data_IF_652069032748
#
_entry.id   IF_652069032748
#
_cell.length_a   1.000
_cell.length_b   1.000
_cell.length_c   1.000
_cell.angle_alpha   90.00
_cell.angle_beta   90.00
_cell.angle_gamma   90.00
#
_symmetry.space_group_name_H-M   'P 1'
#
loop_
_entity.id
_entity.type
_entity.pdbx_description
1 polymer ?
#
# COMPACT_ATOMS: atom_id res chain seq x y z
N UNK A 1 23.43 -0.36 14.44
CA UNK A 1 22.19 0.64 14.16
C UNK A 1 21.67 1.05 16.19
N UNK A 2 21.87 2.50 16.11
CA UNK A 2 21.35 3.09 17.38
C UNK A 2 19.74 3.45 16.89
N UNK A 3 19.30 3.23 17.80
CA UNK A 3 17.97 3.59 18.15
C UNK A 3 17.72 4.76 19.35
N UNK A 4 17.41 5.88 19.04
CA UNK A 4 17.06 7.13 19.82
C UNK A 4 15.80 7.02 19.88
N UNK A 5 15.33 6.80 20.93
CA UNK A 5 13.87 6.65 21.73
C UNK A 5 13.27 8.71 22.59
N UNK A 6 12.49 9.02 21.52
CA UNK A 6 11.92 10.15 22.25
C UNK A 6 10.55 10.22 22.77
N UNK A 7 10.37 10.71 23.88
CA UNK A 7 8.65 10.25 24.51
C UNK A 7 8.59 11.28 25.22
N UNK A 8 7.25 12.15 24.86
CA UNK A 8 6.72 13.15 25.86
C UNK A 8 5.31 13.44 26.29
N UNK A 9 4.95 13.73 26.93
CA UNK A 9 3.36 14.10 27.44
C UNK A 9 2.77 15.25 26.72
N UNK A 10 1.68 15.11 26.09
CA UNK A 10 0.78 16.36 25.78
C UNK A 10 -0.01 16.64 27.00
N UNK A 11 -0.15 17.66 27.63
CA UNK A 11 -1.32 17.71 28.61
C UNK A 11 -2.49 18.48 27.88
N UNK A 12 -3.69 17.53 27.78
CA UNK A 12 -4.84 17.81 27.02
C UNK A 12 -5.93 18.68 28.12
N UNK A 13 -6.89 19.34 27.15
CA UNK A 13 -7.45 20.21 28.63
C UNK A 13 -8.67 19.32 28.70
N UNK A 14 -9.07 19.20 29.84
CA UNK A 14 -10.47 18.19 30.53
C UNK A 14 -11.50 18.47 29.43
N UNK A 15 -11.92 19.46 29.18
CA UNK A 15 -13.40 19.44 28.30
C UNK A 15 -13.16 19.52 26.80
N UNK A 16 -11.93 19.37 26.66
CA UNK A 16 -11.88 19.45 24.55
C UNK A 16 -11.43 18.07 24.57
N UNK A 17 -11.21 17.90 22.85
CA UNK A 17 -10.95 16.83 22.03
C UNK A 17 -9.98 17.66 21.38
N UNK A 18 -8.54 16.77 21.36
CA UNK A 18 -7.40 16.89 20.09
C UNK A 18 -8.05 16.29 19.13
N UNK A 19 -8.16 17.04 18.31
CA UNK A 19 -8.62 17.18 16.86
C UNK A 19 -7.86 17.00 15.95
N UNK A 20 -6.16 17.43 16.06
CA UNK A 20 -5.53 17.03 15.09
C UNK A 20 -3.92 17.20 15.85
N UNK A 21 -3.19 16.35 14.95
CA UNK A 21 -1.50 16.19 16.23
C UNK A 21 -0.55 16.71 14.79
N UNK A 22 -0.12 17.72 14.70
CA UNK A 22 1.10 17.63 13.98
C UNK A 22 2.63 17.74 14.44
N UNK A 23 3.45 16.50 13.70
CA UNK A 23 4.79 16.03 14.47
C UNK A 23 5.48 16.18 13.59
N UNK A 24 6.61 17.61 13.97
CA UNK A 24 7.98 17.92 12.88
C UNK A 24 9.01 16.82 13.18
N UNK A 25 9.92 16.74 11.92
CA UNK A 25 11.24 16.07 12.98
C UNK A 25 12.12 17.24 11.98
N UNK A 26 13.07 17.72 12.60
CA UNK A 26 13.91 18.63 12.26
C UNK A 26 15.38 17.75 12.49
N UNK A 27 16.13 17.66 11.38
CA UNK A 27 17.65 16.98 11.26
C UNK A 27 18.69 18.37 10.95
N UNK A 28 19.64 18.41 11.75
CA UNK A 28 20.45 19.38 11.56
C UNK A 28 21.64 18.68 11.71
N UNK A 29 22.61 19.03 11.03
CA UNK A 29 24.01 18.56 10.74
C UNK A 29 24.22 16.79 11.03
N UNK A 30 23.09 16.18 9.83
CA UNK A 30 23.24 15.07 10.18
C UNK A 30 23.94 14.12 9.05
N UNK A 31 24.61 12.71 8.56
CA UNK A 31 25.13 12.41 6.89
C UNK A 31 24.82 11.12 7.66
N UNK A 32 24.03 10.52 6.50
CA UNK A 32 22.98 8.99 6.46
C UNK A 32 21.82 8.92 6.10
N UNK A 33 21.38 7.88 6.32
CA UNK A 33 19.33 7.25 6.70
C UNK A 33 19.26 7.20 7.49
N UNK A 34 18.04 8.31 7.61
CA UNK A 34 17.13 8.13 9.36
C UNK A 34 15.99 7.33 9.18
N UNK A 35 15.40 6.74 9.64
CA UNK A 35 13.73 5.97 9.22
C UNK A 35 12.81 6.24 11.12
N UNK A 36 11.64 6.55 10.65
CA UNK A 36 11.03 6.89 11.67
C UNK A 36 10.05 5.72 11.69
N UNK A 37 10.19 4.58 12.44
CA UNK A 37 9.19 2.89 12.29
C UNK A 37 7.98 3.42 12.65
N UNK A 38 7.54 4.26 14.08
CA UNK A 38 6.68 4.18 14.76
C UNK A 38 5.83 5.63 15.66
N UNK A 39 5.13 6.19 15.52
CA UNK A 39 4.26 7.10 15.92
C UNK A 39 3.33 6.73 17.05
N UNK A 40 3.28 6.78 18.09
CA UNK A 40 1.90 6.08 19.01
C UNK A 40 1.64 7.26 19.74
N UNK A 41 0.64 7.67 19.89
CA UNK A 41 -0.49 8.31 21.17
C UNK A 41 -1.13 7.41 21.85
N UNK A 42 -0.93 7.60 22.81
CA UNK A 42 -1.31 6.99 24.35
C UNK A 42 -1.95 7.80 25.13
N UNK A 43 -3.62 7.37 25.74
CA UNK A 43 -3.98 8.40 26.96
C UNK A 43 -3.45 7.73 28.40
N UNK A 44 -3.27 8.79 29.24
CA UNK A 44 -2.41 8.22 30.68
C UNK A 44 -1.19 8.83 30.75
N UNK A 45 -1.05 9.16 32.21
CA UNK A 45 0.37 9.72 32.23
C UNK A 45 1.72 8.75 32.22
N UNK A 46 1.44 7.81 32.54
CA UNK A 46 2.25 6.67 32.20
C UNK A 46 2.43 5.97 30.94
N UNK A 47 3.61 5.85 30.36
CA UNK A 47 4.06 4.54 28.95
C UNK A 47 3.82 3.53 29.21
N UNK A 48 2.62 2.61 29.22
CA UNK A 48 2.22 1.67 29.61
C UNK A 48 3.09 0.60 27.86
N UNK A 49 3.97 0.27 28.59
CA UNK A 49 4.67 -1.16 27.76
C UNK A 49 5.06 -0.89 26.24
N UNK A 50 6.10 0.19 25.31
CA UNK A 50 6.54 -0.85 24.16
C UNK A 50 7.72 -1.39 24.80
N UNK A 51 7.97 -2.27 24.64
CA UNK A 51 9.04 -3.70 24.21
C UNK A 51 8.73 -3.14 22.51
N UNK A 52 10.22 -2.90 21.92
CA UNK A 52 10.04 -2.68 20.61
C UNK A 52 10.47 -4.22 20.70
N UNK A 53 9.46 -4.63 19.50
CA UNK A 53 9.88 -6.26 18.99
C UNK A 53 10.77 -5.45 17.50
N UNK A 54 12.98 -6.46 17.63
CA UNK A 54 13.13 -5.97 17.22
C UNK A 54 13.33 -7.42 16.17
N UNK A 55 12.62 -8.08 16.15
CA UNK A 55 12.28 -8.95 15.28
C UNK A 55 11.22 -8.40 14.12
N UNK A 56 11.66 -9.46 13.26
CA UNK A 56 10.89 -9.04 11.69
C UNK A 56 9.59 -8.97 11.47
N UNK A 57 8.88 -8.25 11.32
CA UNK A 57 7.23 -8.17 11.86
C UNK A 57 6.62 -8.74 10.38
N UNK A 58 7.07 -9.29 9.16
CA UNK A 58 6.80 -8.84 8.52
C UNK A 58 7.54 -10.23 7.53
N UNK A 59 7.68 -11.88 6.66
CA UNK A 59 8.35 -11.63 6.21
C UNK A 59 7.58 -12.47 4.82
N UNK A 60 8.26 -12.88 4.05
CA UNK A 60 7.84 -13.53 2.98
C UNK A 60 7.24 -14.77 3.40
N UNK A 61 6.23 -15.04 2.96
CA UNK A 61 5.77 -16.27 3.43
C UNK A 61 6.75 -17.83 2.79
N UNK A 62 6.57 -18.78 3.13
CA UNK A 62 7.90 -19.86 3.13
C UNK A 62 6.91 -21.05 2.83
N UNK A 63 6.89 -22.15 2.16
CA UNK A 63 6.21 -23.61 2.18
C UNK A 63 7.29 -24.58 2.58
N UNK A 64 7.66 -25.24 3.16
CA UNK A 64 9.06 -25.93 2.94
C UNK A 64 10.24 -25.57 3.22
N UNK A 65 10.38 -24.36 3.60
CA UNK A 65 11.92 -23.68 3.71
C UNK A 65 11.52 -22.49 2.34
N UNK A 66 10.73 -22.79 1.07
CA UNK A 66 11.23 -22.08 0.36
C UNK A 66 10.11 -20.83 0.44
N UNK A 67 10.81 -19.78 -0.21
CA UNK A 67 9.77 -18.21 -0.88
C UNK A 67 8.88 -18.66 -1.55
N UNK A 68 7.14 -18.25 -1.00
CA UNK A 68 6.87 -18.59 -2.23
C UNK A 68 6.63 -17.50 -3.62
N UNK A 69 6.27 -17.98 -4.81
CA UNK A 69 6.25 -17.43 -5.52
C UNK A 69 5.15 -15.87 -6.03
N UNK A 70 5.75 -15.24 -6.51
CA UNK A 70 4.93 -13.77 -6.92
C UNK A 70 3.70 -14.38 -7.55
N UNK A 71 2.81 -14.34 -6.93
CA UNK A 71 1.21 -14.47 -7.73
C UNK A 71 1.17 -13.63 -8.57
N UNK A 72 0.00 -13.87 -9.97
CA UNK A 72 -0.06 -13.19 -10.73
C UNK A 72 -1.58 -13.08 -11.08
N UNK A 73 -1.96 -12.23 -11.56
CA UNK A 73 -3.85 -12.81 -12.37
C UNK A 73 -3.97 -11.57 -13.41
N UNK A 74 -3.94 -12.49 -14.26
CA UNK A 74 -4.17 -11.52 -15.70
C UNK A 74 -5.68 -11.65 -16.34
N UNK A 75 -6.20 -10.47 -16.88
CA UNK A 75 -7.44 -10.31 -17.31
C UNK A 75 -7.39 -9.29 -18.57
N UNK A 76 -8.24 -9.17 -19.56
CA UNK A 76 -8.55 -8.20 -20.24
C UNK A 76 -9.90 -7.54 -19.61
N UNK A 77 -9.70 -6.11 -18.79
CA UNK A 77 -11.09 -5.18 -18.59
C UNK A 77 -11.57 -4.30 -19.65
N UNK A 78 -12.78 -4.71 -19.65
CA UNK A 78 -13.77 -3.90 -20.19
C UNK A 78 -14.67 -2.83 -19.92
N UNK A 79 -14.44 -1.48 -20.18
CA UNK A 79 -15.40 -0.41 -19.07
C UNK A 79 -15.22 -0.58 -17.21
N UNK A 80 -15.20 -1.64 -17.09
CA UNK A 80 -14.78 -2.30 -15.16
C UNK A 80 -14.86 -3.45 -15.02
N UNK A 81 -14.28 -3.91 -14.31
CA UNK A 81 -14.69 -5.29 -13.55
C UNK A 81 -14.41 -5.50 -12.03
N UNK A 82 -14.80 -6.62 -11.39
CA UNK A 82 -14.21 -6.35 -10.29
C UNK A 82 -13.88 -7.89 -9.92
N UNK A 83 -12.44 -7.79 -10.28
CA UNK A 83 -11.42 -9.24 -9.88
C UNK A 83 -11.60 -9.24 -8.43
N UNK A 84 -11.75 -10.90 -8.13
CA UNK A 84 -11.56 -11.67 -6.86
C UNK A 84 -10.26 -12.34 -6.62
N UNK A 85 -9.18 -11.53 -5.54
CA UNK A 85 -7.83 -11.31 -5.54
C UNK A 85 -8.34 -12.56 -4.22
N UNK A 86 -6.96 -14.28 -4.33
CA UNK A 86 -7.09 -14.60 -3.20
C UNK A 86 -5.31 -14.76 -2.96
N UNK A 87 -5.34 -14.26 -1.59
CA UNK A 87 -4.10 -14.14 -1.15
C UNK A 87 -4.22 -15.76 -0.24
N UNK A 88 -3.17 -16.37 -0.41
CA UNK A 88 -2.97 -17.37 1.00
C UNK A 88 -1.94 -16.78 2.07
N UNK A 89 -1.34 -15.92 1.97
CA UNK A 89 -0.53 -15.20 3.06
C UNK A 89 -1.15 -15.24 4.48
N UNK A 90 -0.36 -14.83 5.14
CA UNK A 90 -1.09 -14.90 6.47
C UNK A 90 -1.56 -13.56 6.89
N UNK A 91 -1.47 -12.74 5.82
CA UNK A 91 -0.84 -11.11 6.59
C UNK A 91 -1.83 -10.46 5.13
N UNK A 92 -2.03 -8.68 4.73
CA UNK A 92 -2.13 -8.41 3.87
C UNK A 92 -0.66 -8.29 3.15
N UNK A 93 -0.84 -8.20 1.69
CA UNK A 93 0.61 -7.92 1.10
C UNK A 93 0.25 -6.75 -0.08
N UNK A 94 1.27 -5.20 -0.74
CA UNK A 94 1.06 -4.47 -1.32
C UNK A 94 0.41 -5.46 -2.84
N UNK A 95 -0.27 -4.53 -3.20
CA UNK A 95 -1.03 -5.17 -5.10
C UNK A 95 -0.59 -3.95 -5.77
N UNK A 96 0.35 -5.25 -6.82
CA UNK A 96 0.77 -4.06 -7.73
C UNK A 96 0.15 -3.79 -9.34
N UNK A 97 -0.18 -3.53 -10.07
CA UNK A 97 -0.85 -3.50 -11.57
C UNK A 97 0.30 -3.33 -12.77
N UNK A 98 0.16 -3.76 -13.45
CA UNK A 98 0.65 -3.69 -15.12
C UNK A 98 -0.41 -3.55 -15.54
N UNK A 99 -1.12 -2.41 -16.24
CA UNK A 99 -1.89 -1.98 -17.44
C UNK A 99 -1.57 -1.14 -18.81
N UNK A 100 -2.08 -2.27 -20.04
CA UNK A 100 -1.64 -2.04 -20.90
C UNK A 100 -2.98 -1.26 -21.72
N UNK A 101 -3.59 0.12 -21.53
CA UNK A 101 -4.52 0.17 -22.54
C UNK A 101 -4.35 -0.35 -23.48
N UNK A 102 -5.53 -0.29 -24.87
CA UNK A 102 -5.91 -0.88 -26.10
C UNK A 102 -6.65 0.24 -26.84
N UNK A 103 -6.87 1.38 -25.87
CA UNK A 103 -7.55 2.87 -26.40
C UNK A 103 -6.68 3.95 -25.57
N UNK A 104 -7.07 5.42 -26.44
CA UNK A 104 -6.62 6.29 -25.65
C UNK A 104 -7.88 6.16 -24.89
N UNK A 105 -7.04 6.48 -23.35
CA UNK A 105 -7.83 7.11 -22.30
C UNK A 105 -7.34 8.75 -21.93
N UNK A 106 -8.57 9.30 -21.13
CA UNK A 106 -8.03 11.09 -20.56
C UNK A 106 -7.87 10.48 -19.30
N UNK A 107 -7.32 11.71 -18.65
CA UNK A 107 -6.87 11.59 -17.19
C UNK A 107 -8.13 11.63 -16.75
N UNK A 108 -8.06 10.59 -15.26
CA UNK A 108 -8.98 10.31 -14.62
C UNK A 108 -9.75 8.88 -15.12
N UNK A 109 -9.74 8.43 -16.47
CA UNK A 109 -10.62 7.48 -16.99
C UNK A 109 -10.21 6.07 -16.53
N UNK A 110 -9.26 6.01 -15.69
CA UNK A 110 -8.35 4.93 -15.53
C UNK A 110 -8.31 4.96 -13.61
N UNK A 111 -9.08 3.88 -13.19
CA UNK A 111 -8.84 3.54 -11.47
C UNK A 111 -9.09 2.17 -11.29
N UNK A 112 -8.52 1.95 -9.85
CA UNK A 112 -8.38 0.51 -8.90
C UNK A 112 -8.76 0.90 -7.89
N UNK A 113 -9.69 0.17 -7.25
CA UNK A 113 -10.16 0.18 -6.28
C UNK A 113 -10.41 -0.78 -5.36
N UNK A 114 -10.62 -1.22 -3.82
CA UNK A 114 -10.66 -1.87 -3.14
C UNK A 114 -12.55 -2.17 -2.78
N UNK A 115 -12.96 -3.75 -2.84
CA UNK A 115 -14.44 -3.95 -1.95
C UNK A 115 -15.31 -2.57 -3.12
N UNK A 116 -16.30 -2.13 -2.37
CA UNK A 116 -17.32 -1.02 -3.13
C UNK A 116 -16.70 0.24 -2.86
N UNK A 117 -15.60 0.18 -3.84
CA UNK A 117 -15.08 1.41 -4.70
C UNK A 117 -14.26 1.99 -3.24
N UNK A 118 -13.85 1.37 -2.30
CA UNK A 118 -13.40 2.01 -1.11
C UNK A 118 -11.57 2.16 -1.51
N UNK A 119 -10.90 3.04 -1.06
CA UNK A 119 -9.42 2.78 -1.15
C UNK A 119 -8.84 2.90 -2.78
N UNK A 120 -9.76 4.16 -3.44
CA UNK A 120 -9.56 4.07 -4.80
C UNK A 120 -8.07 4.75 -4.95
N UNK A 121 -7.86 4.19 -6.30
CA UNK A 121 -6.55 5.16 -6.60
C UNK A 121 -6.94 5.53 -8.10
N UNK A 122 -7.02 6.87 -8.33
CA UNK A 122 -7.41 7.27 -9.88
C UNK A 122 -6.01 8.09 -10.74
N UNK A 123 -5.87 7.82 -11.49
CA UNK A 123 -4.65 7.88 -12.16
C UNK A 123 -4.82 9.19 -13.22
N UNK A 124 -3.93 10.31 -12.69
CA UNK A 124 -4.58 11.34 -13.42
C UNK A 124 -3.71 12.20 -14.78
N UNK A 125 -3.26 11.05 -15.38
CA UNK A 125 -2.67 11.26 -16.91
C UNK A 125 -3.49 10.80 -17.66
N UNK A 126 -3.55 11.30 -19.16
CA UNK A 126 -3.77 10.98 -19.82
C UNK A 126 -2.97 9.27 -20.93
N UNK A 127 -3.42 8.53 -21.39
CA UNK A 127 -2.84 7.14 -21.85
C UNK A 127 -3.03 7.03 -23.26
N UNK A 128 -1.82 6.35 -24.01
CA UNK A 128 -2.01 6.66 -25.59
C UNK A 128 -2.57 4.71 -25.25
N UNK A 129 -3.05 4.39 -26.60
CA UNK A 129 -2.89 2.82 -26.82
C UNK A 129 -1.57 1.73 -26.48
N UNK A 130 -0.96 0.78 -25.82
CA UNK A 130 0.36 0.27 -25.84
C UNK A 130 0.86 1.09 -24.77
N UNK A 131 0.27 1.90 -23.97
CA UNK A 131 1.15 2.66 -22.80
C UNK A 131 1.95 1.58 -21.93
N UNK A 132 2.72 1.63 -21.23
CA UNK A 132 3.00 0.66 -20.39
C UNK A 132 2.65 1.31 -18.94
N UNK A 133 1.41 0.87 -18.10
CA UNK A 133 1.21 1.82 -17.03
C UNK A 133 1.77 0.89 -15.85
N UNK A 134 2.46 1.18 -14.89
CA UNK A 134 2.58 0.35 -13.66
C UNK A 134 2.08 1.36 -12.43
N UNK A 135 1.18 0.20 -11.57
CA UNK A 135 1.28 1.04 -10.11
C UNK A 135 1.78 0.28 -9.02
N UNK A 136 3.00 0.53 -8.59
CA UNK A 136 3.46 -0.12 -7.66
C UNK A 136 2.86 0.21 -6.37
N UNK A 137 2.42 -0.66 -5.34
CA UNK A 137 2.00 -0.50 -4.33
C UNK A 137 3.15 -0.17 -3.29
N UNK A 138 4.46 -1.09 -3.02
CA UNK A 138 5.35 -1.04 -2.19
C UNK A 138 6.07 -0.05 -2.25
N UNK A 139 6.32 0.34 -3.02
CA UNK A 139 7.63 1.73 -3.56
C UNK A 139 6.01 2.97 -3.83
N UNK A 140 4.85 2.96 -3.34
CA UNK A 140 3.75 4.06 -3.87
C UNK A 140 3.99 5.06 -4.88
N UNK A 141 4.99 4.44 -5.58
CA UNK A 141 4.53 4.78 -7.05
C UNK A 141 3.65 4.31 -8.82
N UNK A 142 3.08 5.61 -9.06
CA UNK A 142 2.59 4.99 -10.52
C UNK A 142 3.88 5.44 -11.48
N UNK A 143 3.83 4.67 -12.66
CA UNK A 143 4.54 5.28 -13.69
C UNK A 143 3.99 5.48 -15.04
N UNK A 144 4.22 5.87 -16.36
CA UNK A 144 4.00 5.60 -17.35
C UNK A 144 5.06 5.46 -18.56
N UNK A 145 5.03 4.13 -19.04
CA UNK A 145 7.00 4.44 -19.67
C UNK A 145 7.85 4.31 -19.20
N UNK A 146 7.65 3.74 -17.77
CA UNK A 146 8.84 4.15 -16.99
C UNK A 146 9.00 5.70 -16.03
N UNK A 147 8.10 6.77 -16.73
CA UNK A 147 8.11 7.76 -16.49
C UNK A 147 7.36 8.03 -15.07
N UNK A 148 7.65 8.54 -13.71
CA UNK A 148 6.67 8.70 -12.73
C UNK A 148 5.09 9.79 -13.67
N UNK A 149 4.41 9.37 -13.08
CA UNK A 149 2.98 9.89 -12.84
C UNK A 149 2.11 10.25 -11.87
N UNK A 150 1.56 11.35 -11.98
CA UNK A 150 0.68 11.65 -10.55
C UNK A 150 -0.43 10.87 -10.72
N UNK A 151 -0.55 9.92 -9.33
CA UNK A 151 -1.96 9.34 -8.82
C UNK A 151 -2.30 9.99 -7.50
N UNK A 152 -4.30 10.13 -7.46
CA UNK A 152 -4.68 10.58 -6.42
C UNK A 152 -5.25 9.26 -6.17
N UNK A 153 -5.16 9.15 -4.56
CA UNK A 153 -5.35 8.22 -3.42
C UNK A 153 -4.76 7.35 -3.23
N UNK A 154 -5.41 5.77 -2.63
CA UNK A 154 -4.93 4.68 -2.12
C UNK A 154 -4.21 3.79 -3.00
N UNK A 155 -3.02 3.20 -3.01
CA UNK A 155 -2.39 2.19 -3.46
C UNK A 155 -2.81 0.69 -2.67
N UNK A 156 -3.45 -0.24 -3.65
CA UNK A 156 -4.29 -1.48 -3.36
C UNK A 156 -3.13 -2.43 -2.20
N UNK A 157 -3.81 -3.07 -1.95
CA UNK A 157 -3.34 -4.36 -0.93
C UNK A 157 -4.35 -5.24 -1.45
N UNK A 158 -4.10 -6.35 -1.56
CA UNK A 158 -4.25 -7.76 -1.33
C UNK A 158 -4.37 -8.08 0.21
N UNK A 159 -5.78 -8.40 0.81
CA UNK A 159 -6.13 -8.85 2.33
C UNK A 159 -5.79 -10.47 2.14
N UNK A 160 -5.44 -11.03 3.44
CA UNK A 160 -5.54 -12.02 3.50
C UNK A 160 -6.56 -12.80 3.25
N UNK A 161 -6.73 -14.04 2.76
CA UNK A 161 -8.15 -14.62 2.16
C UNK A 161 -8.19 -13.95 1.16
N UNK A 162 -9.54 -13.71 0.93
CA UNK A 162 -9.90 -13.05 -0.53
C UNK A 162 -10.13 -11.21 -0.34
N UNK A 163 -10.02 -10.95 -1.65
CA UNK A 163 -9.79 -9.24 -1.49
C UNK A 163 -10.99 -9.17 -2.99
N UNK A 164 -11.67 -7.81 -2.97
CA UNK A 164 -12.68 -8.08 -4.77
C UNK A 164 -11.82 -6.06 -4.87
N UNK A 165 -11.52 -6.38 -6.07
CA UNK A 165 -10.91 -5.54 -6.40
C UNK A 165 -11.48 -4.77 -7.90
N UNK A 166 -12.08 -3.59 -7.73
CA UNK A 166 -12.29 -3.07 -8.92
C UNK A 166 -11.56 -2.22 -9.43
N UNK A 167 -11.35 -2.53 -10.93
CA UNK A 167 -10.61 -2.01 -11.57
C UNK A 167 -11.37 -1.95 -13.02
N UNK A 168 -11.53 -0.01 -13.58
CA UNK A 168 -12.15 0.89 -14.17
C UNK A 168 -11.18 1.52 -15.12
N UNK A 169 -11.57 1.53 -16.19
CA UNK A 169 -11.32 2.09 -17.79
C UNK A 169 -12.56 2.83 -18.11
N UNK A 170 -12.23 3.96 -19.05
CA UNK A 170 -13.48 4.34 -19.70
C UNK A 170 -14.38 3.10 -20.51
N UNK A 171 -15.68 4.09 -20.02
CA UNK A 171 -16.61 3.07 -20.62
C UNK A 171 -16.40 2.80 -22.71
N UNK A 172 -16.71 1.48 -22.56
CA UNK A 172 -16.55 0.92 -23.83
C UNK A 172 -15.33 1.32 -24.44
N UNK A 173 -14.20 1.31 -23.58
CA UNK A 173 -12.68 1.18 -24.05
C UNK A 173 -12.12 -0.15 -22.98
N UNK A 174 -11.29 -0.79 -23.36
CA UNK A 174 -10.63 -2.08 -22.64
C UNK A 174 -8.79 -1.43 -22.33
N UNK A 175 -8.35 -2.22 -21.37
CA UNK A 175 -7.13 -2.60 -21.06
C UNK A 175 -6.83 -4.12 -20.48
N UNK A 176 -5.62 -4.54 -21.16
CA UNK A 176 -5.07 -5.63 -20.74
C UNK A 176 -4.35 -5.15 -19.16
N UNK A 177 -4.44 -6.29 -17.79
CA UNK A 177 -4.05 -6.02 -16.95
C UNK A 177 -3.93 -7.17 -16.42
N UNK A 178 -2.76 -7.07 -15.88
CA UNK A 178 -2.00 -7.90 -14.65
C UNK A 178 -1.68 -7.02 -13.54
N UNK A 179 -2.07 -8.25 -12.25
CA UNK A 179 -1.88 -7.66 -11.05
C UNK A 179 -1.12 -8.52 -10.44
N UNK A 180 0.19 -8.03 -9.58
CA UNK A 180 1.10 -9.28 -8.85
C UNK A 180 1.60 -8.63 -7.87
N UNK A 181 1.52 -9.95 -6.80
CA UNK A 181 2.00 -9.23 -5.21
C UNK A 181 2.60 -10.28 -4.98
N UNK A 182 3.50 -10.09 -3.78
CA UNK A 182 4.13 -11.10 -2.79
C UNK A 182 3.17 -11.70 -1.56
N UNK A 183 3.33 -13.35 -1.40
CA UNK A 183 2.62 -13.70 -0.21
C UNK A 183 3.33 -13.09 1.01
N UNK A 184 2.62 -12.77 2.21
CA UNK A 184 3.36 -12.06 3.27
C UNK A 184 3.12 -13.32 4.58
N UNK A 185 3.83 -13.16 5.04
CA UNK A 185 3.50 -14.24 6.80
C UNK A 185 4.11 -13.24 7.63
N UNK A 186 3.85 -13.53 8.86
CA UNK A 186 3.82 -12.93 10.13
C UNK A 186 5.42 -13.39 10.35
N UNK A 187 6.43 -12.47 10.42
CA UNK A 187 7.62 -12.53 10.87
C UNK A 187 7.62 -12.70 12.83
N UNK A 188 8.81 -12.88 12.95
CA UNK A 188 8.98 -13.65 14.66
C UNK A 188 8.49 -12.58 15.40
N UNK A 189 8.64 -11.26 15.06
CA UNK A 189 7.84 -10.16 15.50
C UNK A 189 6.63 -10.30 15.42
N UNK A 190 5.79 -10.53 14.33
CA UNK A 190 4.31 -10.36 14.23
C UNK A 190 3.78 -11.64 14.74
N UNK A 191 4.02 -12.56 15.19
CA UNK A 191 3.19 -13.68 15.26
C UNK A 191 2.88 -12.96 16.94
N UNK A 192 1.33 -12.95 17.11
CA UNK A 192 1.24 -12.74 18.17
C UNK A 192 1.58 -13.94 19.64
N UNK A 193 2.54 -12.83 20.61
CA UNK A 193 2.38 -13.43 21.70
C UNK A 193 1.67 -14.53 22.49
#
# INVERSE_FOLDING_TARGET
MEFIRFAGTINTHEEKKVAKATVNVILENCTGTFYITDIMFQEGKWLTGYVVNNLELLQKKRVDGEITPVRFFNGIVRSGVTAVITNDGEVSAGLNYHIIPKDTMAAGDMSVAHNYGSHKLTLQSGFLEDDVVEINADARVATRNGSRIRADGFYSYSAAGDSKHQIKVKDRKSALVRMSFQEMAYGIGGKRM
#
